data_IF_944902518551
#
_entry.id   IF_944902518551
#
_cell.length_a   1.000
_cell.length_b   1.000
_cell.length_c   1.000
_cell.angle_alpha   90.00
_cell.angle_beta   90.00
_cell.angle_gamma   90.00
#
_symmetry.space_group_name_H-M   'P 1'
#
loop_
_entity.id
_entity.type
_entity.pdbx_description
1 polymer ?
#
# COMPACT_ATOMS: atom_id res chain seq x y z
N UNK A 1 52.73 23.89 -7.41
CA UNK A 1 51.80 23.88 -7.55
C UNK A 1 50.78 22.40 -7.56
N UNK A 2 50.34 22.08 -5.96
CA UNK A 2 49.49 20.74 -5.59
C UNK A 2 48.82 21.04 -6.44
N UNK A 3 48.07 19.69 -7.70
CA UNK A 3 46.83 19.79 -8.36
C UNK A 3 45.81 18.85 -7.15
N UNK A 4 44.53 19.69 -6.77
CA UNK A 4 43.90 18.92 -5.70
C UNK A 4 43.14 18.11 -6.85
N UNK A 5 42.71 16.53 -6.53
CA UNK A 5 41.80 16.36 -7.46
C UNK A 5 40.51 16.70 -6.97
N UNK A 6 39.75 16.96 -8.20
CA UNK A 6 38.41 17.16 -8.13
C UNK A 6 37.77 15.86 -7.69
N UNK A 7 37.14 15.57 -6.59
CA UNK A 7 36.01 14.72 -6.18
C UNK A 7 35.24 15.38 -6.90
N UNK A 8 34.56 13.71 -8.29
CA UNK A 8 33.87 13.34 -8.25
C UNK A 8 32.59 13.25 -7.61
N UNK A 9 32.01 13.77 -7.40
CA UNK A 9 30.70 13.56 -7.15
C UNK A 9 29.71 12.79 -7.50
N UNK A 10 29.64 11.99 -7.09
CA UNK A 10 28.55 10.93 -8.34
C UNK A 10 27.23 11.47 -8.34
N UNK A 11 26.25 11.83 -8.87
CA UNK A 11 25.09 11.95 -9.33
C UNK A 11 23.91 11.43 -8.67
N UNK A 12 23.24 11.67 -7.37
CA UNK A 12 22.24 11.33 -7.09
C UNK A 12 21.30 11.09 -8.45
N UNK A 13 20.82 10.09 -8.41
CA UNK A 13 19.83 9.62 -9.81
C UNK A 13 18.83 9.23 -8.97
N UNK A 14 17.37 10.35 -9.59
CA UNK A 14 16.39 9.71 -9.10
C UNK A 14 15.67 9.06 -10.60
N UNK A 15 14.83 7.68 -10.00
CA UNK A 15 13.91 7.33 -10.79
C UNK A 15 12.69 6.56 -10.39
N UNK A 16 11.72 6.64 -10.73
CA UNK A 16 10.45 6.10 -10.77
C UNK A 16 9.39 5.30 -11.80
N UNK A 17 8.86 4.32 -11.33
CA UNK A 17 7.96 3.60 -12.71
C UNK A 17 6.59 3.58 -11.93
N UNK A 18 5.43 3.82 -12.37
CA UNK A 18 3.86 3.11 -12.13
C UNK A 18 3.90 1.81 -12.97
N UNK A 19 3.25 1.51 -12.02
CA UNK A 19 2.38 0.11 -12.20
C UNK A 19 0.89 0.48 -12.25
N UNK A 20 0.52 0.36 -13.34
CA UNK A 20 -1.03 0.65 -13.60
C UNK A 20 -1.76 -0.77 -14.06
N UNK A 21 -2.98 -1.24 -13.06
CA UNK A 21 -3.66 -1.97 -13.80
C UNK A 21 -4.69 -1.69 -14.27
N UNK A 22 -5.63 -2.69 -15.28
CA UNK A 22 -6.23 -1.88 -16.10
C UNK A 22 -7.40 -2.36 -15.45
N UNK A 23 -8.45 -1.81 -15.52
CA UNK A 23 -9.92 -1.87 -14.96
C UNK A 23 -11.00 -2.86 -15.56
N UNK A 24 -10.59 -3.24 -17.35
CA UNK A 24 -11.78 -3.97 -17.48
C UNK A 24 -10.42 -5.22 -18.44
N UNK A 25 -9.48 -4.80 -18.83
CA UNK A 25 -8.62 -6.20 -19.23
C UNK A 25 -7.50 -6.43 -18.14
N UNK A 26 -6.90 -8.08 -18.60
CA UNK A 26 -6.08 -8.33 -17.70
C UNK A 26 -4.70 -7.88 -18.35
N UNK A 27 -4.85 -6.87 -17.67
CA UNK A 27 -3.26 -6.15 -18.18
C UNK A 27 -2.89 -5.12 -17.15
N UNK A 28 -1.26 -5.58 -17.02
CA UNK A 28 -1.06 -4.18 -15.74
C UNK A 28 0.57 -3.32 -16.58
N UNK A 29 0.69 -2.42 -16.64
CA UNK A 29 1.75 -1.64 -17.26
C UNK A 29 2.55 -0.86 -16.27
N UNK A 30 3.94 -1.42 -17.06
CA UNK A 30 5.08 -0.30 -16.42
C UNK A 30 5.68 0.81 -16.96
N UNK A 31 5.81 2.21 -16.43
CA UNK A 31 5.79 2.99 -17.34
C UNK A 31 6.61 4.01 -16.56
N UNK A 32 7.22 4.31 -17.00
CA UNK A 32 8.74 5.35 -16.29
C UNK A 32 7.93 7.01 -16.30
N UNK A 33 8.06 7.23 -15.17
CA UNK A 33 7.71 8.19 -15.17
C UNK A 33 8.13 9.40 -15.40
N UNK A 34 9.53 9.73 -15.41
CA UNK A 34 10.08 10.87 -15.68
C UNK A 34 9.80 10.94 -17.17
N UNK A 35 9.41 10.19 -18.61
CA UNK A 35 9.56 10.62 -20.14
C UNK A 35 8.33 9.85 -19.91
N UNK A 36 7.19 9.63 -19.30
CA UNK A 36 5.72 8.73 -19.13
C UNK A 36 5.43 7.67 -20.22
N UNK A 37 6.74 7.24 -21.26
CA UNK A 37 6.95 6.06 -21.88
C UNK A 37 6.51 4.30 -21.23
N UNK A 38 5.47 4.09 -21.61
CA UNK A 38 5.29 2.97 -21.31
C UNK A 38 6.39 1.65 -21.80
N UNK A 39 7.57 1.28 -20.43
CA UNK A 39 8.29 0.49 -20.59
C UNK A 39 8.57 -1.22 -20.81
N UNK A 40 7.17 -1.59 -20.73
CA UNK A 40 6.47 -3.07 -20.71
C UNK A 40 5.09 -2.58 -20.35
N UNK A 41 4.18 -4.11 -21.17
CA UNK A 41 2.79 -4.47 -20.73
C UNK A 41 2.27 -5.81 -20.55
N UNK A 42 1.80 -6.14 -19.56
CA UNK A 42 2.02 -7.59 -18.61
C UNK A 42 0.50 -8.15 -19.21
N UNK A 43 0.50 -9.44 -19.90
CA UNK A 43 -0.40 -9.69 -19.30
C UNK A 43 -0.83 -10.39 -18.26
N UNK A 44 -2.04 -10.72 -17.51
CA UNK A 44 -2.09 -11.39 -16.32
C UNK A 44 -3.84 -12.13 -16.50
N UNK A 45 -4.40 -12.58 -15.69
CA UNK A 45 -5.47 -13.49 -16.07
C UNK A 45 -6.69 -12.52 -15.50
N UNK A 46 -6.63 -11.60 -14.89
CA UNK A 46 -7.82 -10.87 -14.66
C UNK A 46 -7.45 -9.81 -13.76
N UNK A 47 -8.99 -8.73 -14.13
CA UNK A 47 -8.46 -7.28 -13.19
C UNK A 47 -7.44 -7.88 -11.59
N UNK A 48 -6.61 -6.44 -11.20
CA UNK A 48 -6.21 -7.06 -10.38
C UNK A 48 -5.72 -5.80 -8.91
N UNK A 49 -5.19 -6.16 -8.24
CA UNK A 49 -5.17 -5.30 -6.77
C UNK A 49 -3.95 -5.42 -6.92
N UNK A 50 -2.85 -3.85 -7.42
CA UNK A 50 -1.50 -4.23 -6.79
C UNK A 50 -0.77 -3.81 -5.61
N UNK A 51 0.03 -4.38 -5.30
CA UNK A 51 1.05 -4.04 -4.12
C UNK A 51 2.35 -4.16 -4.33
N UNK A 52 3.09 -3.02 -3.83
CA UNK A 52 4.20 -2.89 -3.88
C UNK A 52 5.22 -3.11 -2.59
N UNK A 53 6.22 -3.98 -2.05
CA UNK A 53 6.80 -3.75 -0.59
C UNK A 53 7.66 -3.15 -0.67
N UNK A 54 7.94 -3.04 0.75
CA UNK A 54 9.26 -1.71 1.44
C UNK A 54 10.59 -1.85 0.41
N UNK A 55 10.63 -3.21 0.04
CA UNK A 55 11.52 -3.75 -0.82
C UNK A 55 12.11 -2.94 -2.62
N UNK A 56 10.87 -2.62 -2.80
CA UNK A 56 10.43 -2.09 -4.29
C UNK A 56 10.86 -2.73 -5.63
N UNK A 57 11.66 -4.22 -5.28
CA UNK A 57 11.86 -5.31 -6.12
C UNK A 57 10.89 -5.79 -6.86
N UNK A 58 9.57 -5.73 -6.30
CA UNK A 58 8.78 -6.14 -7.26
C UNK A 58 7.12 -5.92 -7.03
N UNK A 59 6.40 -6.07 -7.60
CA UNK A 59 4.63 -5.51 -7.67
C UNK A 59 3.92 -7.23 -7.75
N UNK A 60 3.28 -7.16 -6.81
CA UNK A 60 2.26 -8.35 -6.57
C UNK A 60 0.69 -7.84 -7.35
N UNK A 61 0.63 -8.70 -8.40
CA UNK A 61 -0.57 -8.27 -8.89
C UNK A 61 -1.90 -9.26 -8.51
N UNK A 62 -2.76 -8.69 -7.18
CA UNK A 62 -3.89 -9.68 -6.59
C UNK A 62 -4.87 -9.92 -7.67
N UNK A 63 -5.00 -11.08 -8.31
CA UNK A 63 -6.30 -11.54 -8.93
C UNK A 63 -7.42 -12.01 -8.18
N UNK A 64 -8.13 -11.82 -7.40
CA UNK A 64 -9.04 -12.49 -6.20
C UNK A 64 -10.18 -13.44 -7.20
N UNK A 65 -10.75 -13.22 -8.55
CA UNK A 65 -11.58 -13.58 -9.35
C UNK A 65 -10.67 -14.86 -9.80
N UNK A 66 -9.76 -14.89 -10.34
CA UNK A 66 -8.61 -16.02 -11.23
C UNK A 66 -8.01 -16.82 -10.26
N UNK A 67 -7.90 -17.13 -9.04
CA UNK A 67 -7.31 -17.21 -7.81
C UNK A 67 -5.63 -17.25 -7.70
N UNK A 68 -5.02 -16.49 -8.11
CA UNK A 68 -4.08 -16.46 -8.24
C UNK A 68 -3.40 -15.07 -7.84
N UNK A 69 -2.30 -14.85 -7.72
CA UNK A 69 -1.17 -13.50 -7.58
C UNK A 69 0.07 -13.38 -8.51
N UNK A 70 0.34 -12.32 -9.78
CA UNK A 70 0.88 -12.61 -10.29
C UNK A 70 2.51 -11.87 -9.93
N UNK A 71 3.63 -12.28 -9.96
CA UNK A 71 4.61 -11.26 -9.49
C UNK A 71 5.59 -10.56 -10.91
N UNK A 72 5.89 -9.13 -10.53
CA UNK A 72 6.32 -8.32 -11.76
C UNK A 72 7.25 -8.07 -10.75
N UNK A 73 8.88 -8.44 -11.59
CA UNK A 73 10.01 -7.71 -11.28
C UNK A 73 9.87 -6.10 -11.80
N UNK A 74 10.09 -5.16 -10.65
CA UNK A 74 10.08 -3.88 -10.85
C UNK A 74 10.93 -3.44 -11.97
N UNK A 75 12.27 -3.90 -11.96
CA UNK A 75 13.64 -3.90 -12.37
C UNK A 75 14.12 -2.11 -11.55
N UNK A 76 13.39 -2.44 -10.14
CA UNK A 76 14.51 -1.33 -9.50
C UNK A 76 15.11 -2.14 -8.39
N UNK A 77 16.41 -1.87 -8.26
CA UNK A 77 17.01 -1.94 -6.77
C UNK A 77 17.44 -1.17 -6.05
N UNK A 78 17.38 -0.78 -5.00
CA UNK A 78 18.47 -0.02 -4.20
C UNK A 78 19.00 -0.29 -3.25
N UNK A 79 20.14 -0.58 -3.20
CA UNK A 79 21.16 -1.45 -2.23
C UNK A 79 21.68 -0.16 -1.28
N UNK A 80 21.34 -0.25 0.11
CA UNK A 80 21.56 0.91 0.71
C UNK A 80 22.79 0.66 1.42
N UNK A 81 23.81 1.41 1.86
CA UNK A 81 25.29 1.82 2.36
C UNK A 81 25.11 2.00 3.14
N UNK A 82 23.83 2.61 4.33
CA UNK A 82 24.04 3.46 5.38
C UNK A 82 24.14 4.57 5.34
N UNK A 83 25.30 5.43 4.06
CA UNK A 83 25.46 6.63 4.07
C UNK A 83 24.91 7.33 2.42
N UNK A 84 24.75 6.08 1.57
CA UNK A 84 24.34 6.19 0.29
C UNK A 84 23.07 5.40 0.06
N UNK A 85 22.86 5.24 -1.11
CA UNK A 85 22.03 4.07 -1.55
C UNK A 85 22.46 3.79 -3.07
N UNK A 86 22.81 2.77 -3.75
CA UNK A 86 22.89 2.49 -5.25
C UNK A 86 22.21 2.11 -6.00
N UNK A 87 21.39 2.96 -6.91
CA UNK A 87 20.16 2.98 -7.71
C UNK A 87 20.31 1.50 -8.75
N UNK A 88 20.50 0.48 -9.20
CA UNK A 88 20.70 0.61 -10.41
C UNK A 88 18.71 -0.21 -10.94
N UNK A 89 18.53 0.32 -12.37
CA UNK A 89 17.55 0.28 -13.11
C UNK A 89 17.89 -1.01 -14.22
N UNK A 90 17.06 -1.93 -14.29
CA UNK A 90 17.07 -3.14 -15.26
C UNK A 90 15.53 -2.77 -16.17
N UNK A 91 15.40 -4.11 -17.12
CA UNK A 91 14.01 -4.00 -17.29
C UNK A 91 12.74 -4.47 -16.31
N UNK A 92 11.73 -3.95 -16.08
CA UNK A 92 10.44 -4.56 -15.65
C UNK A 92 10.17 -6.12 -16.22
N UNK A 93 9.75 -7.19 -15.46
CA UNK A 93 9.61 -8.35 -15.76
C UNK A 93 8.53 -9.28 -15.48
N UNK A 94 7.37 -9.72 -15.86
CA UNK A 94 6.45 -10.76 -15.53
C UNK A 94 7.28 -12.16 -15.03
N UNK A 95 7.45 -11.96 -13.95
CA UNK A 95 8.25 -13.68 -13.01
C UNK A 95 7.61 -14.51 -13.65
N UNK A 96 8.27 -15.92 -13.34
CA UNK A 96 7.49 -17.49 -13.58
C UNK A 96 6.19 -17.64 -12.14
N UNK A 97 6.97 -17.48 -11.38
CA UNK A 97 6.76 -17.75 -10.23
C UNK A 97 4.98 -17.36 -9.68
N UNK A 98 4.13 -17.77 -9.55
CA UNK A 98 2.39 -17.89 -9.51
C UNK A 98 1.98 -17.77 -8.45
N UNK A 99 1.76 -17.25 -7.33
CA UNK A 99 1.10 -17.95 -6.35
C UNK A 99 -0.28 -18.00 -6.40
N UNK A 100 -0.68 -19.46 -6.01
CA UNK A 100 -2.04 -20.11 -6.36
C UNK A 100 -2.79 -20.10 -4.78
N UNK A 101 -4.45 -19.73 -5.02
CA UNK A 101 -5.26 -20.07 -3.67
C UNK A 101 -6.43 -19.31 -3.97
N UNK A 102 -7.54 -20.25 -3.30
CA UNK A 102 -9.00 -19.45 -3.88
C UNK A 102 -9.15 -18.64 -3.38
N UNK A 103 -9.21 -17.45 -3.95
CA UNK A 103 -9.95 -15.80 -3.77
C UNK A 103 -9.09 -15.20 -2.85
N UNK A 104 -7.51 -14.83 -3.32
CA UNK A 104 -6.65 -14.08 -2.77
C UNK A 104 -6.92 -12.54 -2.31
N UNK A 105 -7.39 -11.81 -1.60
CA UNK A 105 -7.55 -10.71 -1.25
C UNK A 105 -6.81 -9.49 -0.95
N UNK A 106 -5.84 -10.06 0.62
CA UNK A 106 -5.33 -9.64 1.32
C UNK A 106 -4.08 -9.53 1.35
N UNK A 107 -2.98 -8.72 0.80
CA UNK A 107 -1.72 -9.08 1.05
C UNK A 107 -1.06 -7.64 1.56
N UNK A 108 -0.39 -8.35 3.36
CA UNK A 108 0.26 -7.51 3.88
C UNK A 108 1.55 -7.92 3.84
N UNK A 109 2.62 -6.87 4.40
CA UNK A 109 4.03 -6.98 4.04
C UNK A 109 4.41 -6.75 5.03
N UNK A 110 5.01 -7.32 6.10
CA UNK A 110 5.72 -6.73 7.70
C UNK A 110 7.30 -7.53 7.54
N UNK A 111 7.97 -7.06 7.77
CA UNK A 111 9.87 -7.54 7.83
C UNK A 111 10.08 -8.40 6.91
N UNK A 112 10.17 -7.95 5.97
CA UNK A 112 10.50 -8.86 4.69
C UNK A 112 9.76 -9.74 4.44
N UNK A 113 8.65 -10.54 5.16
CA UNK A 113 7.74 -11.55 5.02
C UNK A 113 6.71 -10.90 4.09
N UNK A 114 5.62 -11.51 3.52
CA UNK A 114 4.43 -11.01 3.20
C UNK A 114 3.33 -12.31 3.55
N UNK A 115 2.36 -11.91 4.04
CA UNK A 115 1.04 -12.98 3.94
C UNK A 115 0.06 -12.50 2.89
N UNK A 116 -0.54 -13.49 2.33
CA UNK A 116 -1.81 -13.81 1.39
C UNK A 116 -2.65 -14.24 2.17
N UNK A 117 -3.79 -13.34 2.19
CA UNK A 117 -5.00 -14.27 3.03
C UNK A 117 -5.71 -14.55 1.44
N UNK A 118 -6.06 -15.63 1.70
CA UNK A 118 -7.24 -16.49 1.07
C UNK A 118 -8.49 -16.67 1.37
N UNK A 119 -9.58 -15.69 1.00
CA UNK A 119 -10.68 -15.94 1.69
C UNK A 119 -11.61 -17.12 1.39
N UNK A 120 -11.23 -17.54 0.02
CA UNK A 120 -12.44 -19.04 -0.45
C UNK A 120 -11.71 -19.93 0.37
N UNK A 121 -10.71 -19.81 0.81
CA UNK A 121 -9.92 -21.42 1.95
C UNK A 121 -10.25 -21.37 3.37
N UNK A 122 -10.24 -19.49 4.05
CA UNK A 122 -10.11 -19.27 5.19
C UNK A 122 -8.64 -19.82 5.61
N UNK A 123 -8.06 -19.62 4.78
CA UNK A 123 -6.30 -20.02 5.04
C UNK A 123 -5.21 -18.71 4.45
N UNK A 124 -4.27 -18.04 5.61
CA UNK A 124 -2.90 -17.33 5.04
C UNK A 124 -1.81 -18.01 4.83
N UNK A 125 -1.18 -17.67 3.91
CA UNK A 125 0.34 -18.21 3.15
C UNK A 125 1.27 -17.02 3.76
N UNK A 126 2.56 -17.39 4.33
CA UNK A 126 3.32 -16.41 4.80
C UNK A 126 4.54 -16.72 4.21
N UNK A 127 5.04 -15.76 2.88
CA UNK A 127 6.31 -15.92 2.05
C UNK A 127 7.57 -15.02 2.43
N UNK A 128 8.52 -15.36 2.84
CA UNK A 128 9.77 -14.78 2.92
C UNK A 128 9.56 -13.81 1.48
N UNK A 129 10.14 -12.61 1.27
CA UNK A 129 10.01 -11.81 -0.07
C UNK A 129 11.32 -12.53 -1.16
N UNK A 130 12.48 -12.31 -0.16
CA UNK A 130 13.58 -12.53 -0.40
C UNK A 130 13.95 -14.03 -1.16
N UNK A 131 13.23 -14.84 -0.85
CA UNK A 131 13.74 -16.47 -1.63
C UNK A 131 11.95 -16.57 -2.10
N UNK A 132 10.98 -15.54 -2.55
CA UNK A 132 10.10 -15.60 -3.67
C UNK A 132 10.89 -14.87 -5.08
N UNK A 133 11.77 -13.69 -4.57
CA UNK A 133 12.61 -12.88 -5.95
C UNK A 133 12.96 -14.01 -6.30
N UNK A 134 14.08 -15.08 -5.85
CA UNK A 134 15.09 -15.79 -6.27
C UNK A 134 13.86 -17.04 -6.85
N UNK A 135 13.12 -17.06 -6.78
CA UNK A 135 11.92 -18.49 -7.23
C UNK A 135 11.81 -19.79 -6.61
N UNK A 136 11.94 -19.59 -5.53
CA UNK A 136 11.74 -20.19 -4.31
C UNK A 136 10.15 -19.74 -3.85
N UNK A 137 8.60 -20.19 -3.66
CA UNK A 137 7.97 -19.92 -3.54
C UNK A 137 7.51 -20.63 -2.36
N UNK A 138 7.89 -21.37 -1.26
CA UNK A 138 8.02 -21.94 -0.45
C UNK A 138 7.19 -21.27 0.96
N UNK A 139 6.27 -21.61 1.51
CA UNK A 139 5.34 -20.57 1.90
C UNK A 139 5.18 -21.20 3.92
N UNK A 140 4.89 -20.94 4.84
CA UNK A 140 4.74 -21.12 6.35
C UNK A 140 2.65 -20.93 6.27
N UNK A 141 2.37 -22.00 6.23
CA UNK A 141 0.49 -21.96 5.70
C UNK A 141 -0.21 -21.61 7.41
N UNK A 142 -1.11 -21.04 7.49
CA UNK A 142 -2.12 -20.83 8.65
C UNK A 142 -3.42 -20.87 8.53
N UNK A 143 -3.99 -21.77 9.50
CA UNK A 143 -6.02 -21.54 9.01
C UNK A 143 -6.47 -21.34 9.77
N UNK A 144 -7.59 -21.09 9.49
CA UNK A 144 -8.80 -20.38 10.44
C UNK A 144 -9.66 -21.57 10.46
N UNK A 145 -11.14 -20.58 11.29
CA UNK A 145 -11.89 -21.94 11.78
C UNK A 145 -13.05 -22.14 10.36
N UNK A 146 -13.39 -21.00 9.31
CA UNK A 146 -13.60 -20.88 7.89
C UNK A 146 -13.27 -20.01 7.08
N UNK A 147 -13.50 -20.12 6.02
CA UNK A 147 -13.63 -18.78 5.01
C UNK A 147 -13.82 -18.06 4.84
N UNK A 148 -13.56 -16.58 5.18
CA UNK A 148 -14.14 -15.28 5.31
C UNK A 148 -13.22 -14.04 5.00
N UNK A 149 -13.61 -12.90 4.69
CA UNK A 149 -12.87 -12.05 4.26
C UNK A 149 -11.89 -11.15 5.67
N UNK A 150 -10.59 -12.08 5.62
CA UNK A 150 -10.13 -12.12 6.32
C UNK A 150 -8.38 -11.24 6.38
N UNK A 151 -7.64 -11.27 7.17
CA UNK A 151 -6.39 -10.62 6.98
C UNK A 151 -5.31 -11.82 7.42
N UNK A 152 -4.21 -11.61 7.35
CA UNK A 152 -3.02 -12.35 8.18
C UNK A 152 -1.64 -11.35 8.36
N UNK A 153 -0.95 -10.75 9.83
CA UNK A 153 -0.07 -10.20 9.22
C UNK A 153 1.49 -11.04 10.08
N UNK A 154 2.55 -11.37 9.24
CA UNK A 154 3.56 -11.81 9.80
C UNK A 154 4.30 -10.78 10.65
N UNK A 155 4.51 -11.52 11.91
CA UNK A 155 5.36 -10.27 12.78
C UNK A 155 6.79 -11.54 13.24
N UNK A 156 7.50 -11.75 12.66
CA UNK A 156 8.58 -12.68 13.05
C UNK A 156 8.22 -13.86 13.13
N UNK A 157 8.35 -14.52 14.20
CA UNK A 157 8.11 -16.47 14.61
C UNK A 157 6.07 -16.40 14.58
N UNK A 158 5.85 -14.71 14.47
CA UNK A 158 4.05 -15.01 14.96
C UNK A 158 3.39 -14.81 13.61
N UNK A 159 2.34 -14.91 14.02
CA UNK A 159 1.11 -14.32 12.94
C UNK A 159 0.11 -14.20 13.99
N UNK A 160 -0.37 -12.73 13.44
CA UNK A 160 -1.66 -12.08 13.71
C UNK A 160 -2.75 -12.49 12.78
N UNK A 161 -4.06 -13.54 13.26
CA UNK A 161 -4.77 -14.30 11.99
C UNK A 161 -6.13 -13.42 12.15
N UNK A 162 -6.92 -13.17 11.34
CA UNK A 162 -8.46 -12.89 11.84
C UNK A 162 -9.25 -14.11 12.07
N UNK A 163 -10.35 -14.04 13.26
CA UNK A 163 -11.42 -14.98 13.58
C UNK A 163 -12.93 -14.21 12.47
N UNK A 164 -13.44 -15.60 12.10
CA UNK A 164 -14.23 -15.34 11.31
C UNK A 164 -15.40 -15.06 12.17
N UNK A 165 -17.08 -14.47 11.94
CA UNK A 165 -17.98 -14.09 12.37
C UNK A 165 -18.68 -15.74 12.43
N UNK A 166 -18.52 -16.45 13.67
CA UNK A 166 -19.06 -17.81 13.54
C UNK A 166 -20.64 -17.76 13.64
N UNK A 167 -21.48 -16.70 13.41
CA UNK A 167 -22.80 -16.63 13.40
C UNK A 167 -23.45 -16.45 11.94
N UNK A 168 -22.20 -15.51 11.63
CA UNK A 168 -22.61 -15.23 9.55
C UNK A 168 -20.86 -14.60 8.92
N UNK A 169 -20.29 -16.29 8.61
CA UNK A 169 -19.14 -15.90 8.35
C UNK A 169 -19.01 -14.80 6.90
N UNK A 170 -20.00 -14.77 6.40
CA UNK A 170 -20.02 -13.33 5.27
C UNK A 170 -19.93 -12.49 5.89
N UNK A 171 -20.32 -12.01 7.17
CA UNK A 171 -19.90 -10.69 7.91
C UNK A 171 -18.46 -10.79 8.07
N UNK A 172 -18.15 -8.99 8.40
CA UNK A 172 -16.43 -8.79 9.02
C UNK A 172 -16.11 -9.21 9.58
N UNK A 173 -14.85 -9.99 10.19
CA UNK A 173 -14.04 -11.02 11.14
C UNK A 173 -14.39 -10.18 12.80
N UNK A 174 -14.65 -11.05 13.89
CA UNK A 174 -14.96 -10.46 15.44
C UNK A 174 -13.84 -10.20 15.95
N UNK A 175 -12.14 -10.25 15.23
CA UNK A 175 -11.07 -9.94 16.06
C UNK A 175 -9.70 -11.12 15.83
N UNK A 176 -8.90 -11.23 16.15
CA UNK A 176 -7.86 -11.37 15.80
C UNK A 176 -7.02 -12.53 17.21
N UNK A 177 -6.42 -13.76 16.62
CA UNK A 177 -5.91 -14.63 17.44
C UNK A 177 -4.39 -14.54 17.49
N UNK A 178 -2.80 -14.26 17.96
CA UNK A 178 -1.58 -14.65 17.83
C UNK A 178 -1.66 -16.19 17.81
N UNK A 179 -0.62 -16.29 16.50
CA UNK A 179 -0.21 -17.30 16.55
C UNK A 179 0.86 -17.80 16.54
N UNK A 180 1.58 -18.65 16.88
CA UNK A 180 3.29 -19.08 17.14
C UNK A 180 3.63 -19.49 15.61
N UNK A 181 4.75 -19.86 15.70
CA UNK A 181 5.59 -20.81 14.33
C UNK A 181 5.07 -21.85 13.98
N UNK A 182 4.56 -22.79 15.03
CA UNK A 182 3.59 -23.78 14.42
C UNK A 182 2.24 -23.76 14.37
N UNK A 183 1.82 -22.75 14.20
CA UNK A 183 0.21 -22.13 13.96
C UNK A 183 -0.80 -22.31 15.13
N UNK A 184 -0.20 -22.51 16.42
CA UNK A 184 -0.87 -22.87 17.75
C UNK A 184 -0.98 -21.39 18.31
N UNK A 185 -2.15 -20.98 18.84
CA UNK A 185 -3.00 -19.86 19.11
C UNK A 185 -1.88 -19.92 20.49
N UNK A 186 -1.63 -18.26 21.16
CA UNK A 186 -0.80 -17.95 21.94
C UNK A 186 -1.68 -16.54 22.44
N UNK A 187 -1.93 -17.05 23.80
CA UNK A 187 -2.61 -15.97 24.93
C UNK A 187 -3.94 -16.11 24.43
N UNK A 188 -4.63 -14.91 24.41
CA UNK A 188 -6.20 -14.53 24.87
C UNK A 188 -6.34 -13.98 23.33
N UNK A 189 -8.14 -13.63 22.99
CA UNK A 189 -8.40 -13.53 21.88
C UNK A 189 -8.87 -12.14 22.12
N UNK A 190 -8.41 -11.42 20.90
CA UNK A 190 -8.35 -10.13 21.17
C UNK A 190 -9.28 -9.61 20.31
N UNK A 191 -10.61 -9.17 21.15
CA UNK A 191 -11.92 -8.72 19.94
C UNK A 191 -11.63 -7.31 19.43
N UNK A 192 -11.98 -7.42 18.14
CA UNK A 192 -11.95 -6.44 17.41
C UNK A 192 -13.39 -6.65 16.27
N UNK A 193 -14.56 -5.80 16.59
CA UNK A 193 -15.85 -6.00 15.85
C UNK A 193 -15.75 -5.39 14.74
N UNK A 194 -15.72 -5.85 13.43
CA UNK A 194 -16.19 -5.62 12.31
C UNK A 194 -14.59 -5.13 11.12
N UNK A 195 -14.22 -6.19 12.04
CA UNK A 195 -12.52 -5.89 11.67
C UNK A 195 -12.39 -5.68 9.97
N UNK A 196 -11.34 -4.49 9.62
CA UNK A 196 -11.12 -4.33 8.45
C UNK A 196 -10.32 -3.12 7.91
N UNK A 197 -9.34 -3.45 7.41
CA UNK A 197 -7.95 -2.71 7.22
C UNK A 197 -6.70 -3.04 8.46
N UNK A 198 -5.56 -2.88 7.81
CA UNK A 198 -4.73 -2.58 8.39
C UNK A 198 -3.49 -1.34 8.34
N UNK A 199 -2.43 -1.15 8.75
CA UNK A 199 -1.51 -0.46 8.31
C UNK A 199 -0.23 -0.26 9.44
N UNK A 200 1.12 -0.25 9.12
CA UNK A 200 2.31 -0.45 10.18
C UNK A 200 2.86 1.13 9.45
N UNK A 201 2.93 1.68 10.82
CA UNK A 201 3.42 3.07 11.03
C UNK A 201 5.13 2.84 11.79
N UNK A 202 6.09 3.06 11.28
CA UNK A 202 7.56 3.04 12.39
C UNK A 202 7.21 1.02 12.46
N UNK A 203 7.45 0.78 14.01
CA UNK A 203 6.94 -0.37 15.23
C UNK A 203 5.64 -1.21 14.77
N UNK A 204 4.92 0.04 14.77
CA UNK A 204 3.58 -0.33 15.24
C UNK A 204 3.05 -0.71 14.34
N UNK A 205 1.99 -1.65 14.61
CA UNK A 205 0.95 -2.61 13.42
C UNK A 205 -0.26 -1.70 14.04
N UNK A 206 -1.62 -1.44 13.20
CA UNK A 206 -2.83 -0.72 13.59
C UNK A 206 -3.88 -1.73 12.85
N UNK A 207 -4.57 -2.39 13.46
CA UNK A 207 -5.80 -3.24 12.99
C UNK A 207 -7.17 -2.35 13.18
N UNK A 208 -7.52 -1.63 12.34
CA UNK A 208 -9.23 -1.40 12.53
C UNK A 208 -10.42 -1.86 12.63
N UNK A 209 -10.96 -1.79 13.67
CA UNK A 209 -12.41 -1.90 14.66
C UNK A 209 -13.18 -1.24 14.01
N UNK A 210 -14.74 -1.75 14.29
CA UNK A 210 -15.78 -0.79 14.66
C UNK A 210 -16.00 0.40 15.28
N UNK A 211 -15.33 -0.25 16.56
CA UNK A 211 -15.13 0.48 17.79
C UNK A 211 -13.45 1.42 18.69
N UNK A 212 -12.61 0.99 17.49
CA UNK A 212 -11.52 1.69 17.84
C UNK A 212 -10.22 0.69 16.48
N UNK A 213 -9.20 1.13 17.34
CA UNK A 213 -8.13 0.37 16.67
C UNK A 213 -7.47 -0.83 18.07
N UNK A 214 -7.03 -2.15 17.26
CA UNK A 214 -5.99 -2.73 17.83
C UNK A 214 -4.86 -2.28 17.12
N UNK A 215 -3.60 -2.08 18.61
CA UNK A 215 -2.46 -2.08 18.09
C UNK A 215 -1.33 -2.72 18.93
N UNK A 216 -0.62 -3.59 17.79
CA UNK A 216 0.42 -4.43 18.11
C UNK A 216 2.09 -3.88 17.94
N UNK A 217 2.42 -4.18 18.77
CA UNK A 217 4.10 -4.06 18.46
C UNK A 217 4.70 -5.76 18.75
N UNK A 218 6.12 -5.53 18.44
CA UNK A 218 7.30 -6.57 18.94
C UNK A 218 7.31 -6.71 20.24
N UNK A 219 7.47 -8.06 21.09
CA UNK A 219 7.97 -7.72 22.33
C UNK A 219 8.18 -8.55 22.60
N UNK A 220 9.54 -8.89 24.09
CA UNK A 220 10.46 -10.28 24.30
C UNK A 220 9.59 -11.45 23.89
N UNK A 221 8.67 -11.90 24.17
CA UNK A 221 7.61 -12.92 24.34
C UNK A 221 6.38 -13.06 23.49
N UNK A 222 6.58 -12.52 22.35
CA UNK A 222 5.71 -12.15 20.89
C UNK A 222 4.58 -10.76 21.34
N UNK A 223 3.90 -10.71 20.28
CA UNK A 223 3.57 -9.47 20.03
C UNK A 223 2.61 -8.91 21.23
N UNK A 224 2.87 -7.91 21.63
CA UNK A 224 1.88 -6.64 22.58
C UNK A 224 0.81 -6.05 22.13
N UNK A 225 -0.55 -6.66 22.10
CA UNK A 225 -1.54 -6.20 21.31
C UNK A 225 -2.25 -4.64 22.85
N UNK A 226 -2.57 -3.80 22.15
CA UNK A 226 -3.61 -2.82 23.19
C UNK A 226 -4.52 -2.58 22.30
N UNK A 227 -5.96 -2.01 22.90
CA UNK A 227 -6.86 -1.47 21.87
C UNK A 227 -6.95 0.24 22.65
N UNK A 228 -6.88 1.03 21.51
CA UNK A 228 -7.29 2.14 21.27
C UNK A 228 -8.96 2.07 20.70
N UNK A 229 -9.80 2.83 21.39
CA UNK A 229 -10.90 3.27 21.47
C UNK A 229 -11.36 4.37 20.71
N UNK A 230 -12.19 4.74 19.81
CA UNK A 230 -12.08 5.97 19.38
C UNK A 230 -13.16 6.57 20.36
N UNK A 231 -12.64 7.84 20.50
CA UNK A 231 -12.94 9.24 21.27
C UNK A 231 -14.44 9.29 21.66
N UNK A 232 -15.18 9.34 22.92
CA UNK A 232 -16.58 9.93 22.83
C UNK A 232 -16.73 10.81 22.09
N UNK A 233 -16.07 11.83 21.54
CA UNK A 233 -16.52 13.25 21.43
C UNK A 233 -16.57 13.00 19.65
N UNK A 234 -16.16 11.73 19.39
CA UNK A 234 -16.10 11.48 17.99
C UNK A 234 -17.85 11.56 17.23
N UNK A 235 -17.55 12.27 16.07
CA UNK A 235 -19.33 11.39 15.39
C UNK A 235 -19.04 10.49 15.25
N UNK A 236 -20.68 9.48 14.64
CA UNK A 236 -20.44 8.67 14.23
C UNK A 236 -19.62 7.98 13.11
N UNK A 237 -18.77 6.72 13.13
CA UNK A 237 -17.96 6.55 11.81
C UNK A 237 -17.43 5.58 12.68
N UNK A 238 -16.74 4.86 11.45
CA UNK A 238 -15.18 3.72 11.98
C UNK A 238 -13.98 3.68 11.03
N UNK A 239 -12.72 3.63 11.16
CA UNK A 239 -11.87 3.12 9.90
C UNK A 239 -12.24 1.44 9.31
N UNK A 240 -11.73 1.85 8.23
CA UNK A 240 -12.41 0.62 7.73
C UNK A 240 -10.83 0.18 6.54
N UNK A 241 -10.03 1.50 6.17
CA UNK A 241 -8.91 1.62 5.65
C UNK A 241 -8.20 2.42 6.61
N UNK A 242 -6.71 1.64 6.57
CA UNK A 242 -5.41 2.54 7.06
C UNK A 242 -4.58 2.67 6.42
N UNK A 243 -3.45 3.54 6.72
CA UNK A 243 -1.74 3.72 5.65
C UNK A 243 -1.39 4.43 6.73
N UNK A 244 0.02 3.95 6.50
CA UNK A 244 1.17 4.17 7.32
C UNK A 244 2.51 4.30 6.64
N UNK A 245 3.43 4.31 7.25
CA UNK A 245 4.97 4.08 6.72
C UNK A 245 5.65 3.61 7.80
N UNK A 246 6.93 3.29 7.39
CA UNK A 246 8.52 2.74 8.40
C UNK A 246 9.06 4.19 8.65
N UNK A 247 9.01 5.17 8.14
CA UNK A 247 9.50 6.73 8.96
C UNK A 247 8.24 7.13 9.80
N UNK A 248 6.92 7.12 9.43
CA UNK A 248 5.73 7.50 10.32
C UNK A 248 6.11 7.15 12.00
N UNK A 249 5.39 8.41 12.58
CA UNK A 249 4.52 8.13 14.07
C UNK A 249 3.10 8.29 13.76
N UNK A 250 2.56 8.10 13.04
CA UNK A 250 1.03 8.14 12.43
C UNK A 250 0.34 7.28 11.68
N UNK A 251 -0.40 7.18 12.06
CA UNK A 251 -1.57 6.68 10.61
C UNK A 251 -2.41 7.73 9.91
N UNK A 252 -2.88 7.31 8.54
CA UNK A 252 -3.80 7.75 7.96
C UNK A 252 -5.08 6.61 8.06
N UNK A 253 -6.00 7.06 8.15
CA UNK A 253 -7.41 6.52 8.20
C UNK A 253 -8.92 7.38 7.36
N UNK A 254 -9.63 6.52 6.71
CA UNK A 254 -10.85 7.36 6.50
C UNK A 254 -11.69 7.15 7.55
N UNK A 255 -12.50 8.22 7.49
CA UNK A 255 -13.65 8.26 8.40
C UNK A 255 -15.04 8.49 8.53
N UNK A 256 -15.93 7.60 7.87
CA UNK A 256 -17.06 7.48 6.95
C UNK A 256 -16.67 7.88 5.89
N UNK A 257 -17.96 8.38 5.26
CA UNK A 257 -17.50 8.81 3.17
C UNK A 257 -16.79 9.85 3.32
N UNK A 258 -16.81 10.80 4.07
CA UNK A 258 -16.48 12.56 3.69
C UNK A 258 -15.48 12.72 5.24
N UNK A 259 -14.42 11.90 5.59
CA UNK A 259 -13.69 12.47 6.16
C UNK A 259 -12.62 11.37 6.52
N UNK A 260 -11.22 11.87 6.82
CA UNK A 260 -9.89 10.87 6.99
C UNK A 260 -9.62 11.43 8.55
N UNK A 261 -8.88 10.85 9.14
CA UNK A 261 -8.73 10.67 10.52
C UNK A 261 -6.94 10.90 10.37
N UNK A 262 -6.05 11.77 11.26
CA UNK A 262 -4.95 11.69 11.54
C UNK A 262 -5.05 11.02 12.72
N UNK A 263 -4.29 9.91 12.92
CA UNK A 263 -3.92 9.06 14.14
C UNK A 263 -2.86 9.00 14.44
N UNK A 264 -2.90 9.53 15.74
CA UNK A 264 -1.34 9.59 16.53
C UNK A 264 -1.55 8.41 17.91
N UNK A 265 -1.22 7.47 17.85
CA UNK A 265 -1.88 6.30 19.00
C UNK A 265 -0.90 7.39 20.37
N UNK A 266 0.05 7.84 20.35
CA UNK A 266 0.76 8.41 21.77
C UNK A 266 0.11 9.56 22.26
N UNK A 267 -1.10 10.76 20.79
CA UNK A 267 -1.67 11.48 22.06
C UNK A 267 -2.59 11.61 22.84
N UNK A 268 -2.73 12.42 23.48
CA UNK A 268 -3.58 12.52 24.03
C UNK A 268 -5.37 12.45 23.54
N UNK A 269 -5.17 12.92 22.29
CA UNK A 269 -6.49 13.06 21.21
C UNK A 269 -5.89 12.22 20.51
N UNK A 270 -6.25 11.21 20.02
CA UNK A 270 -5.60 9.84 18.80
C UNK A 270 -5.79 10.32 17.97
N UNK A 271 -7.54 10.70 17.52
CA UNK A 271 -7.76 11.21 16.18
C UNK A 271 -8.32 12.04 16.07
N UNK A 272 -7.84 12.79 14.80
CA UNK A 272 -8.32 14.50 14.40
C UNK A 272 -8.79 14.15 13.28
N UNK A 273 -9.74 14.23 13.60
CA UNK A 273 -10.74 14.30 11.80
C UNK A 273 -10.60 15.50 11.15
N UNK A 274 -10.34 15.26 9.61
CA UNK A 274 -10.27 16.43 8.74
C UNK A 274 -11.67 15.86 7.77
N UNK A 275 -12.76 16.96 8.06
CA UNK A 275 -14.24 17.06 6.81
C UNK A 275 -13.68 17.30 5.39
N UNK A 276 -13.96 16.47 4.68
CA UNK A 276 -13.67 16.72 3.02
C UNK A 276 -14.84 17.33 2.46
N UNK A 277 -15.02 18.33 1.24
CA UNK A 277 -15.82 18.93 0.94
C UNK A 277 -17.01 17.81 0.57
N UNK A 278 -16.26 16.83 -0.14
CA UNK A 278 -17.56 15.64 -0.58
C UNK A 278 -16.96 14.73 -0.16
N UNK A 279 -17.41 13.08 -1.32
CA UNK A 279 -17.03 12.07 -0.29
C UNK A 279 -15.87 11.43 -0.97
N UNK A 280 -14.86 11.12 -0.56
CA UNK A 280 -13.44 10.55 -0.34
C UNK A 280 -13.72 9.27 -1.66
N UNK A 281 -12.92 9.14 -2.75
CA UNK A 281 -12.68 8.19 -3.74
C UNK A 281 -11.30 7.36 -2.97
N UNK A 282 -10.39 8.04 -3.00
CA UNK A 282 -8.98 7.25 -2.92
C UNK A 282 -8.24 8.53 -1.73
N UNK A 283 -7.03 8.01 -1.31
CA UNK A 283 -6.34 8.71 -0.70
C UNK A 283 -4.75 8.25 -0.28
N UNK A 284 -3.72 8.63 -0.32
CA UNK A 284 -2.59 8.13 0.01
C UNK A 284 -1.91 9.07 0.89
N UNK A 285 -0.82 8.40 1.26
CA UNK A 285 0.49 8.92 2.30
C UNK A 285 2.11 9.33 1.23
N UNK A 286 2.63 10.50 1.66
CA UNK A 286 3.61 10.94 0.98
C UNK A 286 5.04 9.95 1.91
N UNK A 287 5.65 8.74 1.54
CA UNK A 287 6.72 8.45 2.55
C UNK A 287 7.59 8.70 2.36
N UNK A 288 8.15 10.11 1.58
CA UNK A 288 9.15 10.94 1.39
C UNK A 288 9.26 12.17 2.34
N UNK A 289 8.16 12.63 2.03
CA UNK A 289 7.46 14.06 2.73
C UNK A 289 6.56 13.47 3.69
N UNK A 290 6.65 13.09 4.83
CA UNK A 290 5.75 12.43 6.27
C UNK A 290 4.68 13.81 6.37
N UNK A 291 5.05 14.98 6.19
CA UNK A 291 4.04 16.20 6.75
C UNK A 291 2.60 16.06 5.92
N UNK A 292 2.88 15.21 4.76
CA UNK A 292 2.14 15.40 3.79
C UNK A 292 1.04 14.13 2.77
N UNK A 293 -0.16 14.00 2.90
CA UNK A 293 -1.09 13.30 2.24
C UNK A 293 -1.97 13.77 1.62
N UNK A 294 -2.44 12.91 0.71
CA UNK A 294 -3.11 13.42 -0.66
C UNK A 294 -4.72 12.27 -0.45
N UNK A 295 -5.98 13.10 -0.64
CA UNK A 295 -7.38 12.76 -0.93
C UNK A 295 -7.93 12.89 -2.26
N UNK A 296 -8.50 12.04 -2.95
CA UNK A 296 -8.99 12.64 -3.96
C UNK A 296 -10.21 12.15 -3.53
N UNK A 297 -11.55 13.06 -4.45
CA UNK A 297 -12.87 13.28 -3.65
C UNK A 297 -13.65 13.13 -5.18
N UNK A 298 -15.09 12.69 -5.05
CA UNK A 298 -15.96 12.89 -5.74
C UNK A 298 -16.17 13.62 -6.99
N UNK A 299 -16.02 14.86 -6.49
CA UNK A 299 -15.82 16.36 -7.58
C UNK A 299 -14.46 16.15 -8.68
N UNK A 300 -13.81 15.42 -8.23
CA UNK A 300 -12.83 15.50 -9.24
C UNK A 300 -11.58 16.08 -8.84
N UNK A 301 -11.57 16.83 -7.41
CA UNK A 301 -10.35 16.87 -6.94
C UNK A 301 -9.47 16.02 -6.05
N UNK A 302 -8.02 16.78 -6.09
CA UNK A 302 -7.01 16.37 -5.34
C UNK A 302 -6.88 16.99 -4.46
N UNK A 303 -6.79 16.77 -3.15
CA UNK A 303 -6.64 17.41 -1.61
C UNK A 303 -5.32 17.58 -1.26
N UNK A 304 -4.57 18.07 -0.71
CA UNK A 304 -3.29 18.05 0.07
C UNK A 304 -3.59 18.41 1.57
N UNK A 305 -3.00 17.57 2.08
CA UNK A 305 -3.70 17.59 3.90
C UNK A 305 -1.85 17.62 4.10
N UNK A 306 -1.91 18.74 5.35
CA UNK A 306 -1.18 18.85 5.98
C UNK A 306 -1.38 18.04 7.50
N UNK A 307 -0.29 17.01 7.95
CA UNK A 307 -0.66 15.69 9.03
C UNK A 307 -0.70 16.52 10.32
N UNK A 308 0.65 17.67 10.25
CA UNK A 308 0.73 18.42 11.71
C UNK A 308 -0.30 18.96 12.32
N UNK A 309 -1.32 19.98 11.11
CA UNK A 309 -2.18 20.36 11.54
C UNK A 309 -3.56 20.18 11.20
N UNK A 310 -3.55 18.70 10.79
CA UNK A 310 -4.42 18.01 10.51
C UNK A 310 -5.53 18.54 9.61
N UNK A 311 -5.27 19.52 8.44
CA UNK A 311 -6.07 20.44 7.72
C UNK A 311 -5.14 20.73 6.00
N UNK A 312 -6.61 20.71 5.50
CA UNK A 312 -6.78 20.80 4.15
C UNK A 312 -5.87 22.38 3.74
N UNK A 313 -4.93 22.18 3.24
CA UNK A 313 -3.85 23.13 2.91
C UNK A 313 -3.79 23.93 1.53
N UNK A 314 -4.28 22.14 0.10
CA UNK A 314 -4.17 22.66 -0.88
C UNK A 314 -5.60 22.16 -1.89
N UNK A 315 -5.90 22.67 -2.86
CA UNK A 315 -7.16 21.86 -3.75
C UNK A 315 -6.64 22.29 -5.17
N UNK A 316 -6.30 21.02 -5.88
CA UNK A 316 -6.34 20.79 -7.12
C UNK A 316 -7.60 20.31 -8.27
N UNK A 317 -8.28 20.96 -9.26
CA UNK A 317 -9.10 19.93 -10.10
C UNK A 317 -8.27 19.68 -11.05
N UNK A 318 -8.55 18.01 -10.97
CA UNK A 318 -8.01 17.29 -11.92
C UNK A 318 -8.81 16.49 -12.99
N UNK A 319 -9.84 16.40 -12.72
CA UNK A 319 -10.65 15.21 -13.40
C UNK A 319 -12.21 15.45 -12.97
N UNK A 320 -13.45 15.42 -14.60
CA UNK A 320 -14.70 15.51 -14.16
C UNK A 320 -15.21 14.47 -12.98
N UNK A 321 -16.00 14.99 -12.51
CA UNK A 321 -16.60 13.98 -11.29
C UNK A 321 -16.84 12.62 -11.18
N UNK A 322 -16.56 11.92 -10.13
CA UNK A 322 -16.65 10.64 -10.10
C UNK A 322 -17.85 10.49 -9.14
N UNK A 323 -18.95 9.79 -9.12
CA UNK A 323 -19.80 9.34 -8.53
C UNK A 323 -19.62 7.88 -7.70
N UNK A 324 -19.24 8.01 -6.04
CA UNK A 324 -19.20 7.47 -5.21
C UNK A 324 -20.51 6.33 -5.09
N UNK A 325 -21.73 6.57 -5.64
CA UNK A 325 -22.83 5.76 -6.12
C UNK A 325 -22.50 4.74 -6.98
N UNK A 326 -23.35 3.50 -6.48
CA UNK A 326 -23.37 2.18 -7.51
C UNK A 326 -22.17 1.27 -6.82
N UNK A 327 -21.69 0.22 -7.73
CA UNK A 327 -20.89 -0.53 -7.05
C UNK A 327 -19.61 -0.01 -6.73
N UNK A 328 -19.05 -0.73 -5.69
CA UNK A 328 -18.07 -0.24 -4.97
C UNK A 328 -16.43 -0.55 -6.31
N UNK A 329 -16.58 -1.39 -7.02
CA UNK A 329 -15.83 -2.13 -8.17
C UNK A 329 -15.54 -1.50 -9.31
N UNK A 330 -16.84 0.03 -9.53
CA UNK A 330 -16.47 0.64 -10.56
C UNK A 330 -15.22 1.88 -10.93
N UNK A 331 -15.05 1.84 -12.03
CA UNK A 331 -13.29 2.77 -12.23
C UNK A 331 -13.10 4.12 -12.04
N UNK A 332 -12.75 4.38 -10.72
CA UNK A 332 -12.48 5.30 -10.27
C UNK A 332 -11.00 5.80 -10.01
N UNK A 333 -10.75 7.03 -9.84
CA UNK A 333 -9.41 7.54 -9.92
C UNK A 333 -8.66 6.65 -8.36
N UNK A 334 -7.30 6.61 -8.51
CA UNK A 334 -6.43 6.21 -7.62
C UNK A 334 -5.07 7.09 -7.36
N UNK A 335 -5.05 7.16 -6.35
CA UNK A 335 -3.48 8.18 -6.32
C UNK A 335 -2.25 7.34 -5.67
N UNK A 336 -1.31 7.73 -6.13
CA UNK A 336 0.11 7.25 -6.17
C UNK A 336 0.87 8.18 -5.94
N UNK A 337 2.08 8.22 -4.65
CA UNK A 337 2.91 8.75 -4.71
C UNK A 337 4.32 8.36 -5.54
N UNK A 338 5.10 9.13 -5.75
CA UNK A 338 6.50 8.86 -6.53
C UNK A 338 7.81 9.95 -6.47
N UNK A 339 8.12 10.04 -5.26
CA UNK A 339 9.05 11.09 -4.71
C UNK A 339 8.15 12.22 -4.75
N UNK A 340 9.01 13.25 -5.52
CA UNK A 340 8.22 14.61 -5.30
C UNK A 340 7.01 14.97 -6.66
N UNK A 341 6.63 13.87 -7.07
CA UNK A 341 5.42 13.55 -7.95
C UNK A 341 4.28 13.05 -7.55
N UNK A 342 2.86 13.59 -7.64
CA UNK A 342 1.77 12.18 -7.69
C UNK A 342 1.04 12.29 -8.83
N UNK A 343 1.04 10.70 -9.08
CA UNK A 343 0.06 10.24 -9.77
C UNK A 343 -1.11 9.84 -9.52
N UNK A 344 -2.23 10.43 -10.54
CA UNK A 344 -3.59 10.03 -10.01
C UNK A 344 -4.29 9.17 -11.53
N UNK A 345 -4.70 8.38 -11.37
CA UNK A 345 -5.73 7.43 -12.50
C UNK A 345 -7.07 8.70 -13.23
N UNK A 346 -6.85 8.60 -14.05
CA UNK A 346 -8.17 8.50 -14.28
C UNK A 346 -9.07 7.70 -15.82
N UNK A 347 -9.57 7.05 -15.33
CA UNK A 347 -10.34 5.81 -16.02
C UNK A 347 -11.20 5.81 -17.36
N UNK A 348 -12.00 6.65 -17.05
CA UNK A 348 -12.73 7.03 -18.00
C UNK A 348 -12.24 8.12 -19.40
N UNK A 349 -10.63 8.67 -19.26
CA UNK A 349 -10.45 9.40 -20.35
C UNK A 349 -8.91 8.65 -20.25
N UNK A 350 -8.81 7.37 -19.89
CA UNK A 350 -7.38 7.26 -20.17
C UNK A 350 -6.55 7.50 -19.91
N UNK A 351 -6.25 8.68 -18.79
CA UNK A 351 -5.40 9.51 -18.71
C UNK A 351 -4.51 9.07 -17.12
N UNK A 352 -3.36 9.33 -16.89
CA UNK A 352 -2.84 9.49 -15.73
C UNK A 352 -2.06 11.27 -15.26
N UNK A 353 -2.89 11.73 -14.58
CA UNK A 353 -2.48 13.34 -14.45
C UNK A 353 -1.59 12.97 -13.33
N UNK A 354 -0.72 13.79 -13.88
CA UNK A 354 1.01 14.18 -13.01
C UNK A 354 0.90 15.44 -12.57
N UNK A 355 0.94 15.23 -11.17
CA UNK A 355 1.17 16.56 -10.25
C UNK A 355 2.54 16.88 -8.99
N UNK A 356 3.04 17.96 -9.66
CA UNK A 356 4.52 18.16 -8.61
C UNK A 356 3.84 18.76 -7.23
N UNK A 357 4.41 17.78 -6.33
CA UNK A 357 4.01 18.14 -4.86
C UNK A 357 4.07 19.20 -4.30
N UNK A 358 5.36 19.74 -5.06
CA UNK A 358 5.94 20.58 -4.05
C UNK A 358 5.25 22.31 -4.52
N UNK A 359 4.76 21.84 -5.95
CA UNK A 359 3.83 23.51 -6.66
C UNK A 359 2.62 23.65 -6.51
N UNK A 360 2.38 21.76 -6.16
CA UNK A 360 0.97 21.22 -6.01
C UNK A 360 0.07 22.03 -7.61
N UNK A 361 0.77 21.74 -8.53
CA UNK A 361 -0.10 21.74 -10.03
C UNK A 361 0.28 20.80 -10.56
N UNK A 362 -0.41 21.00 -11.89
CA UNK A 362 -0.52 19.41 -12.94
C UNK A 362 0.60 19.73 -13.65
N UNK A 363 1.39 19.34 -14.28
CA UNK A 363 2.80 19.35 -14.64
C UNK A 363 2.61 18.92 -16.21
N UNK A 364 1.60 17.42 -16.15
CA UNK A 364 1.68 16.92 -17.61
C UNK A 364 0.37 15.68 -17.52
N UNK A 365 0.05 14.88 -18.53
CA UNK A 365 -0.71 13.83 -18.59
C UNK A 365 0.21 13.13 -19.18
N UNK A 366 -0.27 11.61 -18.66
CA UNK A 366 0.21 10.16 -19.67
C UNK A 366 -0.73 9.93 -20.07
N UNK A 367 -0.70 9.36 -21.34
CA UNK A 367 -2.13 9.21 -22.48
C UNK A 367 -1.85 7.16 -22.22
N UNK A 368 -2.54 6.21 -21.54
CA UNK A 368 -3.16 5.39 -21.37
C UNK A 368 -4.27 4.38 -22.35
N UNK A 369 -3.87 3.37 -22.92
CA UNK A 369 -5.04 2.91 -23.61
C UNK A 369 -5.39 1.97 -23.05
N UNK A 370 -7.10 2.13 -22.68
CA UNK A 370 -7.97 1.49 -21.49
C UNK A 370 -8.49 1.90 -20.33
N UNK A 371 -8.65 1.46 -19.46
CA UNK A 371 -9.39 2.32 -18.35
C UNK A 371 -8.20 2.23 -17.08
N UNK A 372 -6.65 2.78 -17.04
CA UNK A 372 -6.13 2.76 -15.68
C UNK A 372 -6.79 2.86 -14.15
N UNK A 373 -6.49 2.20 -13.90
CA UNK A 373 -7.33 2.03 -12.46
C UNK A 373 -6.32 1.91 -11.38
N UNK A 374 -5.96 1.00 -10.88
CA UNK A 374 -5.50 0.39 -9.63
C UNK A 374 -3.71 0.89 -10.37
N UNK A 375 -2.81 1.56 -9.27
CA UNK A 375 -1.90 2.03 -9.68
C UNK A 375 -1.08 1.82 -8.03
N UNK A 376 0.51 1.17 -8.19
CA UNK A 376 1.43 1.77 -7.13
C UNK A 376 3.01 2.42 -8.12
N UNK A 377 3.34 3.03 -7.21
CA UNK A 377 4.60 3.61 -7.54
C UNK A 377 6.09 3.30 -7.05
N UNK A 378 6.80 2.79 -7.65
CA UNK A 378 8.17 1.88 -7.00
C UNK A 378 9.37 3.06 -7.93
N UNK A 379 10.24 3.22 -6.59
CA UNK A 379 11.36 3.58 -6.95
C UNK A 379 11.83 4.64 -5.98
N UNK A 380 13.04 5.28 -6.36
CA UNK A 380 14.01 6.26 -5.20
C UNK A 380 14.93 6.73 -5.84
N UNK A 381 15.86 7.23 -5.00
CA UNK A 381 16.64 8.20 -5.38
C UNK A 381 18.36 6.99 -4.61
N UNK A 382 19.56 7.37 -5.94
CA UNK A 382 20.67 6.71 -5.14
C UNK A 382 21.32 6.98 -5.96
N UNK A 383 22.85 6.52 -5.73
CA UNK A 383 23.78 7.12 -6.95
C UNK A 383 24.32 5.91 -7.90
N UNK A 384 24.27 6.44 -8.97
CA UNK A 384 24.40 5.58 -10.21
C UNK A 384 25.86 5.32 -10.53
N UNK A 385 26.30 4.18 -10.22
CA UNK A 385 27.96 3.99 -10.92
C UNK A 385 27.79 3.54 -12.19
N UNK A 386 27.94 4.38 -13.29
CA UNK A 386 28.31 4.12 -14.40
C UNK A 386 29.40 3.12 -15.13
N UNK A 387 29.38 2.27 -15.42
CA UNK A 387 30.37 1.00 -15.61
C UNK A 387 31.16 1.95 -17.30
N UNK A 388 32.05 2.70 -17.08
CA UNK A 388 32.83 3.31 -17.75
C UNK A 388 33.54 1.92 -18.60
N UNK A 389 32.81 1.49 -19.35
CA UNK A 389 33.78 0.40 -20.29
C UNK A 389 35.34 1.49 -21.14
N UNK A 390 36.46 1.20 -20.47
CA UNK A 390 37.35 1.22 -21.15
C UNK A 390 37.45 0.84 -22.16
N UNK A 391 37.77 0.73 -23.36
CA UNK A 391 38.23 0.46 -24.67
C UNK A 391 39.59 0.55 -24.74
#
# INVERSE_FOLDING_TARGET
MLAIPASAFAEEEVAWRLFVADHDQPRVRAIDLESGATLDSFAIDGPATLYATKGKRAVYAVQGEQNRVAIIASGVEIEDHGDHGDLKLGEPALTDAVLTGERPVHFVEHDGQFAIFYDGEGTARIYPEAAVLKGDAAFREVHTSAPHHGVAVPMEDYTLVTQPNEADPKALPTGIWVLDAAGEKLGDFHPCPDLHGEATSGNLLAIACGTGLLLAKEGASGPQIEFLPYGADLPPGKVTTLLGGSGFQYFLGNYGADRVAVIDPSATDAFRLVTLPTRRIHFAVDLEQPKFAYVFTEDGNLLQLDILSAAITGTLHLTEPYSMDGEWNLPRPRVAVAGGEIAVTDPLKGLIHVVDAKAFAKTREITIEGRPYNIVAVGGAGETHGHHHHH
#
